data_IF_145583421736
#
_entry.id   IF_145583421736
#
_cell.length_a   1.000
_cell.length_b   1.000
_cell.length_c   1.000
_cell.angle_alpha   90.00
_cell.angle_beta   90.00
_cell.angle_gamma   90.00
#
_symmetry.space_group_name_H-M   'P 1'
#
loop_
_entity.id
_entity.type
_entity.pdbx_description
1 polymer ?
#
# COMPACT_ATOMS: atom_id res chain seq x y z
N UNK A 1 16.70 13.85 30.50
CA UNK A 1 16.50 14.16 32.08
C UNK A 1 16.63 15.65 32.39
N UNK A 2 18.13 16.15 32.00
CA UNK A 2 18.42 17.73 32.26
C UNK A 2 17.02 18.18 31.13
N UNK A 3 16.99 18.08 30.11
CA UNK A 3 16.40 19.06 28.83
C UNK A 3 15.07 19.11 29.09
N UNK A 4 14.53 18.23 29.85
CA UNK A 4 12.85 18.55 30.20
C UNK A 4 12.32 19.41 31.14
N UNK A 5 13.15 19.82 32.16
CA UNK A 5 13.17 20.40 33.57
C UNK A 5 13.40 21.86 33.17
N UNK A 6 14.19 22.26 32.05
CA UNK A 6 14.52 23.61 31.69
C UNK A 6 12.93 24.11 31.07
N UNK A 7 12.62 23.00 29.95
CA UNK A 7 11.48 23.22 28.92
C UNK A 7 9.93 23.75 29.85
N UNK A 8 10.33 22.83 31.13
CA UNK A 8 8.69 22.92 32.28
C UNK A 8 9.45 24.56 32.73
N UNK A 9 10.62 24.92 33.37
CA UNK A 9 10.65 25.86 34.04
C UNK A 9 10.57 27.05 32.84
N UNK A 10 10.63 27.04 31.39
CA UNK A 10 10.68 28.34 31.03
C UNK A 10 8.66 28.46 30.33
N UNK A 11 8.28 27.21 29.65
CA UNK A 11 6.81 27.35 30.08
C UNK A 11 5.87 28.03 31.09
N UNK A 12 7.01 27.85 32.44
CA UNK A 12 6.15 28.16 33.48
C UNK A 12 6.61 30.14 33.44
N UNK A 13 7.21 30.08 32.67
CA UNK A 13 8.23 31.42 33.21
C UNK A 13 7.10 32.35 32.43
N UNK A 14 7.44 31.85 30.61
CA UNK A 14 6.13 32.06 29.87
C UNK A 14 4.59 32.66 29.96
N UNK A 15 4.07 31.68 31.01
CA UNK A 15 2.33 31.49 30.90
C UNK A 15 2.41 32.77 32.57
N UNK A 16 3.34 33.21 32.53
CA UNK A 16 3.45 33.90 34.28
C UNK A 16 4.10 35.63 34.32
N UNK A 17 3.75 35.67 32.92
CA UNK A 17 4.66 37.29 32.10
C UNK A 17 5.65 37.54 33.01
N UNK A 18 6.03 37.12 34.53
CA UNK A 18 6.95 37.74 35.19
C UNK A 18 7.93 37.78 34.66
N UNK A 19 9.17 39.13 34.48
CA UNK A 19 10.38 39.61 33.98
C UNK A 19 10.20 39.61 32.57
N UNK A 20 8.91 39.91 31.57
CA UNK A 20 8.75 40.30 30.70
C UNK A 20 9.49 41.37 30.22
N UNK A 21 10.45 41.34 29.15
CA UNK A 21 11.54 42.94 29.07
C UNK A 21 10.96 42.65 27.74
N UNK A 22 10.57 42.06 26.69
CA UNK A 22 10.07 42.26 25.25
C UNK A 22 8.29 41.94 25.39
N UNK A 23 7.79 43.28 23.93
CA UNK A 23 6.71 42.74 23.48
C UNK A 23 6.31 42.60 22.30
N UNK A 24 5.92 41.62 22.15
CA UNK A 24 5.48 41.07 20.44
C UNK A 24 3.73 41.29 20.43
N UNK A 25 3.61 42.21 19.54
CA UNK A 25 2.57 42.75 18.82
C UNK A 25 2.01 42.14 17.85
N UNK A 26 1.00 41.14 17.17
CA UNK A 26 0.11 40.71 16.12
C UNK A 26 -0.60 40.67 16.08
N UNK A 27 -1.69 41.43 15.25
CA UNK A 27 -2.48 42.22 14.93
C UNK A 27 -3.17 42.96 16.18
N UNK A 28 -4.57 42.25 16.87
CA UNK A 28 -5.08 42.03 18.24
C UNK A 28 -4.41 41.65 19.13
N UNK A 29 -3.69 40.93 19.25
CA UNK A 29 -2.95 40.21 20.06
C UNK A 29 -1.00 40.75 20.61
N UNK A 30 -1.36 40.49 21.94
CA UNK A 30 -0.02 41.00 22.44
C UNK A 30 0.28 39.65 22.89
N UNK A 31 1.66 39.54 22.84
CA UNK A 31 2.30 38.56 23.78
C UNK A 31 3.84 39.19 24.57
N UNK A 32 3.85 39.05 25.92
CA UNK A 32 4.88 39.14 26.84
C UNK A 32 6.16 38.58 26.59
N UNK A 33 7.23 38.32 26.27
CA UNK A 33 8.45 37.47 26.17
C UNK A 33 9.37 38.30 27.30
N UNK A 34 10.64 36.83 26.69
CA UNK A 34 11.67 37.15 27.62
C UNK A 34 12.85 37.61 26.30
N UNK A 35 13.48 38.43 26.41
CA UNK A 35 15.12 38.34 25.88
C UNK A 35 16.01 37.87 26.18
N UNK A 36 16.76 37.51 25.52
CA UNK A 36 18.03 36.51 26.24
C UNK A 36 19.55 37.83 24.99
N UNK A 37 19.11 38.06 24.30
CA UNK A 37 19.87 39.83 23.97
C UNK A 37 19.13 41.32 23.89
N UNK A 38 20.11 41.82 24.19
CA UNK A 38 19.62 43.52 23.77
C UNK A 38 19.44 43.71 22.83
N UNK A 39 18.20 44.00 22.15
CA UNK A 39 17.62 44.42 21.13
C UNK A 39 17.38 45.85 21.57
N UNK A 40 17.77 46.96 20.91
CA UNK A 40 17.73 47.84 20.62
C UNK A 40 15.76 48.66 20.59
N UNK A 41 14.76 47.67 20.20
CA UNK A 41 13.77 47.42 20.93
C UNK A 41 13.33 46.79 21.11
N UNK A 42 12.80 47.45 22.35
CA UNK A 42 11.48 46.98 23.27
C UNK A 42 10.20 45.94 22.52
N UNK A 43 9.72 46.44 21.28
CA UNK A 43 8.91 45.71 20.49
C UNK A 43 8.78 45.61 19.46
N UNK A 44 8.39 44.52 18.92
CA UNK A 44 8.16 44.18 17.65
C UNK A 44 6.55 43.70 16.84
N UNK A 45 6.78 44.19 16.37
CA UNK A 45 5.49 44.28 15.17
C UNK A 45 5.12 43.38 13.87
N UNK A 46 4.09 42.35 13.85
CA UNK A 46 4.38 41.11 13.43
C UNK A 46 2.72 41.09 12.77
N UNK A 47 2.34 42.37 12.29
CA UNK A 47 0.96 42.69 11.30
C UNK A 47 0.57 41.92 10.23
N UNK A 48 1.44 41.11 9.16
CA UNK A 48 1.33 40.21 8.41
C UNK A 48 0.94 39.15 8.73
N UNK A 49 1.40 38.34 10.11
CA UNK A 49 1.24 37.16 10.31
C UNK A 49 -0.11 36.61 11.18
N UNK A 50 -0.50 35.08 10.89
CA UNK A 50 -1.62 34.61 11.67
C UNK A 50 -1.33 34.99 12.89
N UNK A 51 -2.28 35.73 14.07
CA UNK A 51 -1.77 35.77 15.54
C UNK A 51 -1.88 34.75 16.35
N UNK A 52 -2.85 33.11 16.21
CA UNK A 52 -2.90 32.18 16.62
C UNK A 52 -1.51 31.13 15.93
N UNK A 53 -1.08 31.43 14.93
CA UNK A 53 0.12 31.09 13.81
C UNK A 53 1.47 31.52 15.04
N UNK A 54 1.76 33.04 15.15
CA UNK A 54 2.56 33.76 16.00
C UNK A 54 2.74 32.61 17.20
N UNK A 55 1.24 32.61 17.68
CA UNK A 55 1.28 32.08 19.22
C UNK A 55 1.82 30.44 19.72
N UNK A 56 1.65 29.87 18.01
CA UNK A 56 2.38 28.70 18.16
C UNK A 56 3.72 28.79 18.24
N UNK A 57 4.17 29.52 17.08
CA UNK A 57 5.33 29.97 16.85
C UNK A 57 6.27 30.07 18.34
N UNK A 58 5.63 31.45 19.42
CA UNK A 58 6.28 31.72 20.33
C UNK A 58 6.14 30.62 21.25
N UNK A 59 4.88 29.80 21.71
CA UNK A 59 5.33 28.51 21.91
C UNK A 59 6.09 27.30 22.03
N UNK A 60 6.38 27.55 20.58
CA UNK A 60 7.76 26.68 20.27
C UNK A 60 8.97 27.09 20.75
N UNK A 61 9.37 28.12 21.12
CA UNK A 61 10.59 28.90 21.13
C UNK A 61 10.44 28.31 22.87
N UNK A 62 9.45 28.64 23.81
CA UNK A 62 9.59 27.93 25.66
C UNK A 62 9.66 26.59 25.75
N UNK A 63 9.07 25.37 24.45
CA UNK A 63 8.55 24.12 25.15
C UNK A 63 9.15 23.33 24.28
N UNK A 64 9.82 23.62 23.33
CA UNK A 64 10.25 22.96 21.53
C UNK A 64 9.45 22.60 21.61
N UNK A 65 8.18 22.75 21.44
CA UNK A 65 6.91 21.69 20.70
C UNK A 65 5.85 23.05 20.80
N UNK A 66 4.68 22.64 20.37
CA UNK A 66 3.47 23.16 20.00
C UNK A 66 2.20 22.30 19.70
N UNK A 67 1.19 23.37 20.21
CA UNK A 67 0.06 22.70 20.01
C UNK A 67 -1.10 22.93 19.20
N UNK A 68 -1.20 21.89 17.84
CA UNK A 68 -2.11 22.36 17.01
C UNK A 68 -3.53 22.07 17.02
N UNK A 69 -4.12 21.85 17.98
CA UNK A 69 -5.36 22.01 18.45
C UNK A 69 -6.76 23.15 18.27
N UNK A 70 -7.32 23.37 17.62
CA UNK A 70 -8.22 24.48 17.77
C UNK A 70 -8.69 25.34 18.84
N UNK A 71 -7.51 25.73 19.78
CA UNK A 71 -7.67 26.43 20.63
C UNK A 71 -7.84 27.84 20.48
N UNK A 72 -8.58 28.69 20.04
CA UNK A 72 -8.82 29.79 20.05
C UNK A 72 -9.01 30.81 21.46
N UNK A 73 -8.16 31.89 21.50
CA UNK A 73 -7.91 32.78 22.72
C UNK A 73 -7.43 32.11 24.01
N UNK A 74 -6.70 31.32 24.37
CA UNK A 74 -5.82 30.85 24.67
C UNK A 74 -4.41 31.58 25.22
N UNK A 75 -4.07 32.42 24.45
CA UNK A 75 -2.76 33.15 25.10
C UNK A 75 -3.06 34.44 24.21
N UNK A 76 -3.56 34.86 25.43
CA UNK A 76 -3.65 36.76 26.36
C UNK A 76 -5.12 37.45 25.46
N UNK A 77 -6.07 37.18 26.25
CA UNK A 77 -6.86 38.42 26.14
C UNK A 77 -6.80 39.44 27.17
N UNK A 78 -6.20 40.36 27.05
CA UNK A 78 -6.08 41.45 27.58
C UNK A 78 -6.76 42.65 26.62
N UNK A 79 -7.99 42.97 26.26
CA UNK A 79 -8.60 43.42 25.69
C UNK A 79 -8.36 45.24 26.82
N UNK A 80 -7.19 46.00 25.74
CA UNK A 80 -7.30 47.08 25.96
C UNK A 80 -7.99 48.52 25.41
N UNK A 81 -9.32 48.27 25.41
CA UNK A 81 -9.71 49.62 25.35
C UNK A 81 -10.46 50.21 26.76
N UNK A 82 -9.05 51.26 27.27
CA UNK A 82 -9.57 52.00 28.56
C UNK A 82 -10.57 52.37 28.35
N UNK A 83 -11.69 52.87 29.39
CA UNK A 83 -12.16 54.35 29.92
C UNK A 83 -12.19 53.88 31.54
N UNK A 84 -11.94 55.07 31.80
CA UNK A 84 -11.76 55.45 33.34
C UNK A 84 -13.36 56.32 33.67
N UNK A 85 -13.34 55.53 34.89
CA UNK A 85 -14.13 56.44 36.04
C UNK A 85 -15.89 55.38 36.20
N UNK A 86 -16.45 54.83 37.47
CA UNK A 86 -16.14 55.75 38.60
C UNK A 86 -16.11 54.57 39.98
N UNK A 87 -15.60 54.72 41.11
CA UNK A 87 -16.12 53.91 42.31
C UNK A 87 -17.30 54.35 42.81
N UNK A 88 -18.33 53.58 43.11
CA UNK A 88 -19.30 53.72 44.52
C UNK A 88 -19.92 52.12 44.45
N UNK A 89 -19.32 51.23 45.73
CA UNK A 89 -20.40 50.47 46.55
C UNK A 89 -22.04 50.28 46.22
N UNK A 90 -22.08 48.88 46.16
CA UNK A 90 -23.27 48.38 46.23
C UNK A 90 -22.97 46.53 46.52
N UNK A 91 -23.29 46.18 47.42
CA UNK A 91 -23.85 44.70 47.63
C UNK A 91 -25.12 44.13 47.34
N UNK A 92 -25.57 43.89 46.37
CA UNK A 92 -26.93 43.19 45.99
C UNK A 92 -26.94 42.26 44.41
N UNK A 93 -27.06 40.98 44.91
CA UNK A 93 -27.42 39.78 44.03
C UNK A 93 -28.98 40.46 42.68
N UNK A 94 -27.86 40.27 41.33
CA UNK A 94 -28.93 39.98 40.66
C UNK A 94 -28.54 39.04 39.24
N UNK A 95 -29.15 37.95 38.95
CA UNK A 95 -28.85 36.93 38.03
C UNK A 95 -29.12 37.85 36.59
N UNK A 96 -28.14 37.26 35.68
CA UNK A 96 -28.56 37.81 34.25
C UNK A 96 -27.70 36.51 33.56
N UNK A 97 -28.93 35.00 33.11
CA UNK A 97 -28.97 34.76 32.43
C UNK A 97 -29.06 35.41 30.76
N UNK A 98 -27.49 35.37 30.44
CA UNK A 98 -27.81 35.33 28.65
C UNK A 98 -26.94 34.13 28.16
N UNK A 99 -28.70 33.22 27.71
CA UNK A 99 -28.46 32.43 26.29
C UNK A 99 -26.83 31.37 26.37
N UNK A 100 -26.73 30.59 27.59
CA UNK A 100 -26.63 28.98 26.89
C UNK A 100 -27.77 28.62 25.93
N UNK A 101 -27.33 28.56 24.76
CA UNK A 101 -27.98 27.73 23.74
C UNK A 101 -27.20 26.57 23.64
N UNK A 102 -27.56 25.49 24.57
CA UNK A 102 -26.90 24.23 24.17
C UNK A 102 -27.79 23.56 22.91
N UNK A 103 -27.27 24.24 21.79
CA UNK A 103 -27.67 23.40 20.48
C UNK A 103 -26.98 21.80 20.80
N UNK A 104 -28.02 20.81 20.81
CA UNK A 104 -27.78 19.52 21.06
C UNK A 104 -27.40 19.22 19.50
N UNK A 105 -25.98 19.13 19.34
CA UNK A 105 -25.18 18.95 18.29
C UNK A 105 -24.34 17.23 18.52
N UNK A 106 -25.58 16.88 18.43
CA UNK A 106 -24.72 15.00 17.75
C UNK A 106 -23.41 15.19 18.20
N UNK A 107 -22.88 14.21 19.72
CA UNK A 107 -21.50 14.17 19.87
C UNK A 107 -20.83 13.09 19.08
N UNK A 108 -20.69 13.06 17.66
CA UNK A 108 -20.05 12.21 16.31
C UNK A 108 -19.45 13.47 15.84
N UNK A 109 -19.48 14.55 15.29
CA UNK A 109 -19.78 15.68 14.76
C UNK A 109 -17.91 16.32 15.19
N UNK A 110 -17.54 16.45 16.40
CA UNK A 110 -16.69 17.08 16.76
C UNK A 110 -15.57 16.75 17.22
N UNK A 111 -15.26 15.63 16.54
CA UNK A 111 -13.58 15.19 16.03
C UNK A 111 -13.12 14.96 15.10
N UNK A 112 -14.00 15.03 14.03
CA UNK A 112 -13.39 15.04 11.93
C UNK A 112 -13.19 16.59 12.30
N UNK A 113 -14.05 17.60 12.71
CA UNK A 113 -13.27 19.35 12.54
C UNK A 113 -12.49 19.44 13.56
N UNK A 114 -11.93 19.00 14.54
CA UNK A 114 -10.61 19.21 15.32
C UNK A 114 -9.57 18.93 14.48
N UNK A 115 -9.91 17.70 13.48
CA UNK A 115 -8.55 16.94 13.01
C UNK A 115 -8.33 18.21 11.85
N UNK A 116 -9.31 18.74 10.78
CA UNK A 116 -8.94 19.56 9.83
C UNK A 116 -8.73 21.02 10.18
N UNK A 117 -8.56 21.40 11.45
CA UNK A 117 -7.95 22.57 11.98
C UNK A 117 -6.94 22.44 12.31
N UNK A 118 -6.36 21.16 13.09
CA UNK A 118 -5.22 20.41 13.36
C UNK A 118 -4.34 20.48 12.22
N UNK A 119 -4.75 20.20 11.11
CA UNK A 119 -3.85 20.05 9.76
C UNK A 119 -3.87 21.13 9.14
N UNK A 120 -4.82 22.25 9.05
CA UNK A 120 -4.80 23.61 8.67
C UNK A 120 -3.52 24.10 9.59
N UNK A 121 -3.72 24.16 11.03
CA UNK A 121 -2.22 24.82 11.77
C UNK A 121 -1.61 24.35 11.50
N UNK A 122 -0.77 23.21 11.02
CA UNK A 122 0.24 22.45 11.04
C UNK A 122 0.71 23.30 9.69
N UNK A 123 -0.06 23.69 8.79
CA UNK A 123 0.33 24.10 7.56
C UNK A 123 0.86 25.77 7.97
N UNK A 124 0.12 26.59 8.07
CA UNK A 124 0.53 27.63 8.86
C UNK A 124 1.69 27.93 9.50
N UNK A 125 1.58 26.97 10.54
CA UNK A 125 3.32 26.52 11.37
C UNK A 125 4.34 26.17 10.55
N UNK A 126 4.07 25.29 9.44
CA UNK A 126 5.24 25.09 8.65
C UNK A 126 5.49 26.46 7.79
N UNK A 127 4.58 27.09 7.15
CA UNK A 127 5.00 28.91 6.70
C UNK A 127 5.17 29.56 7.62
N UNK A 128 4.86 29.56 8.46
CA UNK A 128 6.05 30.80 9.93
C UNK A 128 7.60 30.17 10.24
N UNK A 129 7.39 29.08 9.89
CA UNK A 129 8.84 28.32 10.78
C UNK A 129 9.57 28.23 9.31
N UNK A 130 9.36 28.70 7.76
CA UNK A 130 10.27 29.47 6.82
C UNK A 130 10.48 30.56 6.86
N UNK A 131 9.50 31.26 7.23
CA UNK A 131 9.73 32.94 7.03
C UNK A 131 10.75 33.16 8.14
N UNK A 132 10.67 32.78 9.37
CA UNK A 132 11.69 32.59 10.03
C UNK A 132 12.99 31.82 10.45
N UNK A 133 13.18 31.60 9.50
CA UNK A 133 14.18 30.42 9.52
C UNK A 133 14.75 29.42 10.42
N UNK A 134 13.29 29.02 11.19
CA UNK A 134 13.08 27.79 11.72
C UNK A 134 12.98 26.50 12.14
N UNK A 135 13.82 26.12 10.82
CA UNK A 135 14.11 24.80 10.19
C UNK A 135 13.56 23.55 11.47
N UNK A 136 14.06 23.19 12.47
CA UNK A 136 13.03 22.62 13.84
C UNK A 136 11.75 22.75 13.77
N UNK A 137 11.61 23.28 14.25
CA UNK A 137 10.17 24.07 14.13
C UNK A 137 9.36 23.57 12.46
N UNK A 138 10.16 24.16 11.43
CA UNK A 138 9.29 23.36 10.17
C UNK A 138 9.21 21.56 10.31
N UNK A 139 10.23 21.01 10.22
CA UNK A 139 10.08 19.56 10.57
C UNK A 139 9.44 19.17 11.32
N UNK A 140 9.16 19.59 12.82
CA UNK A 140 7.88 19.25 13.57
C UNK A 140 6.41 19.54 12.81
N UNK A 141 6.39 20.47 12.89
CA UNK A 141 5.11 20.74 11.71
C UNK A 141 4.69 20.21 10.61
N UNK A 142 6.12 19.63 9.88
CA UNK A 142 5.79 18.34 8.87
C UNK A 142 5.58 17.22 9.56
N UNK A 143 6.17 16.98 10.72
CA UNK A 143 6.15 15.38 11.07
C UNK A 143 4.50 15.52 11.64
N UNK A 144 3.96 16.24 12.38
CA UNK A 144 2.40 16.41 12.69
C UNK A 144 2.14 16.26 11.71
N UNK A 145 2.00 17.16 10.70
CA UNK A 145 0.53 16.92 9.51
C UNK A 145 1.03 15.05 9.04
N UNK A 146 1.87 15.42 8.69
CA UNK A 146 2.45 14.00 7.85
C UNK A 146 1.81 12.66 8.97
N UNK A 147 1.79 12.72 10.42
CA UNK A 147 0.54 11.88 11.13
C UNK A 147 -0.69 11.95 10.53
N UNK A 148 -1.56 12.97 10.56
CA UNK A 148 -2.53 13.11 10.47
C UNK A 148 -3.72 13.38 8.64
N UNK A 149 -1.99 13.03 8.33
CA UNK A 149 -2.55 13.57 6.63
C UNK A 149 -3.43 12.26 6.05
N UNK A 150 -3.44 11.12 6.69
CA UNK A 150 -4.47 10.26 6.03
C UNK A 150 -5.31 10.39 6.07
N UNK A 151 -6.10 11.22 6.65
CA UNK A 151 -7.74 11.45 6.96
C UNK A 151 -7.61 13.57 6.11
N UNK A 152 -6.92 13.98 5.41
CA UNK A 152 -6.87 14.67 4.11
C UNK A 152 -8.08 14.87 3.80
N UNK A 153 -8.33 13.72 3.11
CA UNK A 153 -9.37 13.68 1.91
C UNK A 153 -10.68 13.52 2.34
N UNK A 154 -10.73 13.53 4.22
CA UNK A 154 -12.22 13.28 4.66
C UNK A 154 -12.91 15.10 4.99
N UNK A 155 -11.72 15.59 5.56
CA UNK A 155 -11.89 16.84 6.40
C UNK A 155 -12.52 18.10 5.24
N UNK A 156 -13.33 18.63 5.88
CA UNK A 156 -14.12 19.31 5.32
C UNK A 156 -13.15 21.09 4.63
N UNK A 157 -12.11 21.15 5.90
CA UNK A 157 -11.43 22.28 5.78
C UNK A 157 -10.42 21.87 4.42
N UNK A 158 -10.56 20.59 3.59
CA UNK A 158 -9.38 20.64 2.57
C UNK A 158 -9.08 21.48 1.70
N UNK A 159 -10.39 22.08 1.22
CA UNK A 159 -10.00 23.51 0.29
C UNK A 159 -9.07 24.39 0.70
N UNK A 160 -9.60 24.65 2.22
CA UNK A 160 -8.47 25.29 2.49
C UNK A 160 -7.47 25.62 3.12
N UNK A 161 -7.30 24.18 3.41
CA UNK A 161 -5.34 23.61 3.50
C UNK A 161 -4.81 23.71 2.08
N UNK A 162 -5.32 23.05 1.33
CA UNK A 162 -4.41 23.28 -0.09
C UNK A 162 -4.82 24.60 -0.25
N UNK A 163 -5.62 25.44 -0.56
CA UNK A 163 -5.10 27.08 -0.59
C UNK A 163 -4.21 27.58 -0.03
N UNK A 164 -3.82 27.56 1.26
CA UNK A 164 -3.29 27.69 2.12
C UNK A 164 -1.44 27.41 2.22
N UNK A 165 -1.92 25.94 1.68
CA UNK A 165 0.03 25.62 1.71
C UNK A 165 0.53 25.69 -0.04
N UNK A 166 -0.46 25.70 -0.47
CA UNK A 166 0.04 26.44 -2.27
C UNK A 166 0.12 27.50 -2.47
N UNK A 167 -0.23 28.39 -1.48
CA UNK A 167 -0.33 29.82 -1.15
C UNK A 167 0.62 30.47 -0.45
N UNK A 168 1.10 29.83 0.64
CA UNK A 168 2.52 30.02 1.48
C UNK A 168 3.40 29.20 1.04
N UNK A 169 3.50 28.56 0.33
CA UNK A 169 4.70 27.82 0.20
C UNK A 169 5.38 27.93 -1.50
N UNK A 170 6.51 28.21 -1.52
CA UNK A 170 6.80 28.31 -3.31
C UNK A 170 7.23 27.04 -3.85
N UNK A 171 6.74 26.89 -5.21
CA UNK A 171 6.63 25.31 -5.74
C UNK A 171 8.20 24.71 -5.51
N UNK A 172 9.39 25.33 -5.10
CA UNK A 172 10.27 24.81 -4.99
C UNK A 172 10.76 24.22 -3.24
N UNK A 173 9.71 24.26 -2.78
CA UNK A 173 9.34 23.57 -1.13
C UNK A 173 8.46 22.11 -1.48
N UNK A 174 9.19 21.48 -1.44
CA UNK A 174 8.67 20.03 -1.98
C UNK A 174 7.82 19.04 -0.62
N UNK A 175 8.42 19.39 0.82
CA UNK A 175 8.29 19.08 2.01
C UNK A 175 6.69 18.71 2.47
N UNK A 176 5.68 19.24 2.05
CA UNK A 176 4.11 19.15 2.58
C UNK A 176 3.47 19.21 1.26
N UNK A 177 3.94 19.75 0.43
CA UNK A 177 3.51 19.51 -1.23
C UNK A 177 3.49 18.51 -1.54
N UNK A 178 4.80 17.26 -1.26
CA UNK A 178 5.10 15.91 -2.02
C UNK A 178 4.01 15.03 -1.28
N UNK A 179 3.71 15.33 0.53
CA UNK A 179 3.01 14.49 1.05
C UNK A 179 1.59 14.62 0.51
N UNK A 180 1.01 15.73 0.28
CA UNK A 180 -0.16 15.86 0.06
C UNK A 180 -0.46 14.76 -1.65
N UNK A 181 0.53 15.79 -2.38
CA UNK A 181 0.19 15.21 -3.92
C UNK A 181 0.71 13.75 -3.82
N UNK A 182 0.98 12.51 -3.03
CA UNK A 182 1.35 11.18 -2.21
C UNK A 182 0.03 10.73 -2.42
N UNK A 183 -0.59 11.53 -1.27
CA UNK A 183 -1.89 10.89 -0.84
C UNK A 183 -3.16 10.84 -2.01
N UNK A 184 -3.07 12.23 -2.18
CA UNK A 184 -3.98 12.12 -3.34
C UNK A 184 -4.08 11.52 -4.66
N UNK A 185 -2.59 11.25 -5.12
CA UNK A 185 -2.06 10.52 -6.09
C UNK A 185 -2.54 8.98 -5.81
N UNK A 186 -2.44 8.28 -4.71
CA UNK A 186 -2.95 7.42 -4.17
C UNK A 186 -4.13 7.08 -4.10
N UNK A 187 -5.28 7.49 -3.86
CA UNK A 187 -6.54 7.67 -3.88
C UNK A 187 -7.26 8.43 -4.58
N UNK A 188 -6.91 8.71 -6.18
CA UNK A 188 -7.16 9.61 -7.08
C UNK A 188 -8.35 9.63 -7.59
N UNK A 189 -9.18 8.23 -7.43
CA UNK A 189 -10.57 7.66 -7.65
C UNK A 189 -11.71 8.90 -6.54
N UNK A 190 -11.21 8.63 -5.26
CA UNK A 190 -11.95 9.84 -4.46
C UNK A 190 -11.55 11.01 -4.24
N UNK A 191 -10.81 11.58 -4.71
CA UNK A 191 -10.30 13.28 -5.26
C UNK A 191 -11.13 13.59 -6.79
N UNK A 192 -11.18 12.64 -7.88
CA UNK A 192 -12.23 12.76 -8.99
C UNK A 192 -13.79 13.34 -8.46
N UNK A 193 -14.18 12.06 -7.93
CA UNK A 193 -15.21 11.94 -7.31
C UNK A 193 -16.43 12.58 -6.29
N UNK A 194 -15.53 13.51 -5.51
CA UNK A 194 -16.09 14.10 -5.08
C UNK A 194 -15.65 15.95 -5.36
N UNK A 195 -16.55 16.58 -5.44
CA UNK A 195 -17.04 17.48 -6.50
C UNK A 195 -16.07 19.17 -5.99
N UNK A 196 -15.58 19.07 -4.41
CA UNK A 196 -14.59 20.07 -3.70
C UNK A 196 -13.31 19.51 -4.30
N UNK A 197 -13.06 18.63 -4.11
CA UNK A 197 -11.94 18.80 -4.21
C UNK A 197 -11.50 18.58 -5.46
N UNK A 198 -12.47 18.09 -6.64
CA UNK A 198 -11.91 18.20 -8.23
C UNK A 198 -11.90 20.26 -8.47
N UNK A 199 -12.57 20.70 -7.85
CA UNK A 199 -12.76 21.88 -7.72
C UNK A 199 -11.51 22.63 -7.10
N UNK A 200 -10.54 22.35 -6.03
CA UNK A 200 -9.53 22.74 -5.57
C UNK A 200 -8.35 22.14 -6.85
N UNK A 201 -8.14 21.44 -7.29
CA UNK A 201 -7.46 21.03 -8.71
C UNK A 201 -7.69 22.21 -9.81
N UNK A 202 -9.02 22.50 -9.91
CA UNK A 202 -8.98 23.13 -11.21
C UNK A 202 -8.36 24.81 -10.59
N UNK A 203 -8.58 24.98 -9.28
CA UNK A 203 -8.49 26.14 -8.81
C UNK A 203 -7.09 26.22 -8.42
N UNK A 204 -6.76 25.45 -7.95
CA UNK A 204 -5.04 25.63 -7.98
C UNK A 204 -4.23 24.64 -8.89
N UNK A 205 -3.90 24.92 -10.08
CA UNK A 205 -3.42 23.88 -11.73
C UNK A 205 -2.11 23.11 -11.21
N UNK A 206 -1.05 24.27 -10.11
CA UNK A 206 0.36 23.52 -9.63
C UNK A 206 -0.03 22.40 -8.83
N UNK A 207 -1.07 22.09 -7.80
CA UNK A 207 -1.58 21.16 -7.18
C UNK A 207 -2.19 20.18 -7.72
N UNK A 208 -2.94 20.17 -9.18
CA UNK A 208 -3.30 19.28 -10.04
C UNK A 208 -1.67 18.68 -11.15
N UNK A 209 -0.83 19.38 -11.56
CA UNK A 209 0.11 18.94 -12.11
C UNK A 209 1.07 17.78 -10.79
N UNK A 210 1.51 18.58 -9.79
CA UNK A 210 1.92 17.85 -8.69
C UNK A 210 1.10 16.25 -8.54
N UNK A 211 -0.19 16.58 -8.17
CA UNK A 211 -0.83 14.94 -8.46
C UNK A 211 -0.53 14.10 -9.42
N UNK A 212 -0.28 14.46 -10.87
CA UNK A 212 -0.28 14.40 -12.30
C UNK A 212 1.19 13.32 -12.14
N UNK A 213 2.17 14.07 -11.68
CA UNK A 213 3.51 13.70 -11.85
C UNK A 213 3.05 12.54 -10.58
N UNK A 214 2.99 12.33 -9.74
CA UNK A 214 2.97 11.71 -8.33
C UNK A 214 2.43 10.23 -9.21
N UNK A 215 1.29 10.68 -9.40
CA UNK A 215 0.70 9.45 -10.14
C UNK A 215 1.21 8.61 -11.10
N UNK A 216 1.85 9.02 -12.19
CA UNK A 216 2.84 8.90 -13.12
C UNK A 216 4.00 8.25 -12.82
N UNK A 217 4.75 8.34 -11.95
CA UNK A 217 6.17 7.88 -10.52
C UNK A 217 5.32 6.81 -10.02
N UNK A 218 4.12 6.28 -9.51
CA UNK A 218 3.66 5.40 -8.80
C UNK A 218 2.86 4.41 -10.08
N UNK A 219 2.91 4.77 -11.13
CA UNK A 219 2.38 4.19 -12.41
C UNK A 219 3.43 3.29 -12.37
N UNK A 220 4.65 4.43 -12.93
CA UNK A 220 6.18 3.41 -13.40
C UNK A 220 6.22 2.65 -12.55
N UNK A 221 6.43 2.33 -10.83
CA UNK A 221 7.25 1.69 -9.94
C UNK A 221 6.21 0.36 -10.38
N UNK A 222 4.78 0.48 -10.22
CA UNK A 222 4.11 -0.59 -10.59
C UNK A 222 4.13 -1.60 -11.63
N UNK A 223 4.38 -1.19 -12.90
CA UNK A 223 4.86 -1.26 -14.10
C UNK A 223 6.01 -1.86 -14.19
N UNK A 224 7.24 -1.70 -13.38
CA UNK A 224 8.78 -2.57 -13.31
C UNK A 224 8.21 -3.38 -12.20
N UNK A 225 7.97 -2.85 -11.33
CA UNK A 225 7.14 -4.21 -10.19
C UNK A 225 6.93 -5.75 -10.87
N UNK A 226 5.73 -5.18 -11.71
CA UNK A 226 5.04 -6.12 -12.62
C UNK A 226 6.00 -7.23 -13.61
N UNK A 227 6.90 -6.20 -14.22
CA UNK A 227 7.47 -6.42 -15.38
C UNK A 227 9.03 -7.22 -14.73
N UNK A 228 9.53 -7.02 -13.68
CA UNK A 228 10.29 -7.91 -12.90
C UNK A 228 9.30 -9.44 -12.22
N UNK A 229 8.51 -9.05 -12.17
CA UNK A 229 7.44 -10.64 -11.51
C UNK A 229 7.29 -11.08 -12.57
N UNK A 230 6.88 -10.44 -13.96
CA UNK A 230 6.83 -11.78 -15.15
C UNK A 230 7.71 -12.39 -15.92
N UNK A 231 8.93 -11.65 -15.56
CA UNK A 231 10.39 -12.00 -15.87
C UNK A 231 10.85 -13.02 -14.94
N UNK A 232 10.08 -12.99 -13.92
CA UNK A 232 11.12 -14.16 -12.80
C UNK A 232 10.10 -15.42 -13.14
N UNK A 233 8.74 -15.26 -13.47
CA UNK A 233 7.71 -16.33 -14.22
C UNK A 233 8.15 -17.04 -15.00
N UNK A 234 8.91 -16.22 -16.29
CA UNK A 234 9.16 -16.71 -17.54
C UNK A 234 9.88 -17.20 -17.22
N UNK A 235 10.82 -17.38 -16.66
CA UNK A 235 12.36 -18.48 -16.04
C UNK A 235 11.46 -19.51 -15.66
N UNK A 236 10.70 -20.00 -14.54
CA UNK A 236 10.17 -20.86 -14.05
C UNK A 236 9.30 -21.32 -14.67
N UNK A 237 8.27 -21.11 -15.97
CA UNK A 237 7.91 -21.74 -17.07
C UNK A 237 9.24 -22.07 -17.79
N UNK A 238 9.96 -21.64 -17.91
CA UNK A 238 11.49 -21.86 -19.38
C UNK A 238 12.13 -23.25 -18.40
N UNK A 239 12.22 -23.56 -17.01
CA UNK A 239 12.76 -24.45 -16.84
C UNK A 239 11.96 -25.87 -16.68
N UNK A 240 10.42 -25.66 -15.81
CA UNK A 240 9.55 -26.50 -15.93
C UNK A 240 9.35 -27.51 -17.48
N UNK A 241 9.38 -25.98 -18.71
CA UNK A 241 9.46 -26.62 -20.10
C UNK A 241 10.41 -27.82 -20.16
N UNK A 242 11.32 -27.14 -20.31
CA UNK A 242 12.78 -28.03 -19.88
C UNK A 242 12.80 -29.43 -19.02
N UNK A 243 12.17 -29.33 -18.19
CA UNK A 243 11.85 -30.76 -17.20
C UNK A 243 10.94 -31.74 -17.98
N UNK A 244 9.75 -30.97 -18.56
CA UNK A 244 8.51 -31.74 -19.56
C UNK A 244 9.49 -32.09 -20.64
N UNK A 245 10.13 -31.37 -21.45
CA UNK A 245 11.19 -31.76 -22.42
C UNK A 245 11.65 -33.16 -22.17
N UNK A 246 12.57 -33.13 -20.91
CA UNK A 246 13.72 -34.59 -20.72
C UNK A 246 13.00 -35.24 -20.65
N UNK A 247 11.48 -35.22 -19.46
CA UNK A 247 10.82 -36.46 -19.45
C UNK A 247 10.29 -36.83 -20.88
N UNK A 248 9.68 -36.20 -21.89
CA UNK A 248 9.16 -36.46 -23.00
C UNK A 248 10.27 -37.71 -24.28
N UNK A 249 11.48 -36.91 -23.78
CA UNK A 249 12.15 -37.86 -24.47
C UNK A 249 12.66 -39.16 -23.91
N UNK A 250 13.02 -38.66 -22.24
CA UNK A 250 13.04 -40.41 -21.61
C UNK A 250 11.45 -41.37 -22.30
N UNK A 251 10.47 -40.87 -21.85
CA UNK A 251 9.35 -41.71 -21.77
C UNK A 251 9.48 -42.38 -23.66
N UNK A 252 9.64 -41.74 -24.75
CA UNK A 252 9.82 -42.06 -26.03
C UNK A 252 11.04 -42.87 -26.55
N UNK A 253 12.08 -42.76 -25.69
CA UNK A 253 13.38 -43.58 -25.29
C UNK A 253 12.83 -45.17 -25.21
N UNK A 254 11.80 -45.31 -23.93
CA UNK A 254 11.54 -46.28 -22.70
C UNK A 254 10.27 -47.09 -24.07
N UNK A 255 9.50 -46.51 -24.41
CA UNK A 255 8.59 -46.55 -25.51
C UNK A 255 9.28 -47.82 -27.01
N UNK A 256 10.36 -46.69 -27.04
CA UNK A 256 11.01 -47.81 -28.65
C UNK A 256 12.23 -49.02 -27.94
N UNK A 257 11.76 -48.95 -26.75
CA UNK A 257 12.79 -50.48 -26.07
C UNK A 257 11.91 -51.09 -26.08
N UNK A 258 10.45 -50.80 -25.51
CA UNK A 258 9.46 -51.58 -25.15
C UNK A 258 8.78 -52.59 -26.35
N UNK A 259 8.79 -51.21 -27.44
CA UNK A 259 8.26 -52.11 -28.54
C UNK A 259 9.68 -52.87 -29.61
N UNK A 260 11.02 -52.97 -28.87
CA UNK A 260 11.85 -53.42 -29.45
C UNK A 260 11.93 -54.92 -29.24
N UNK A 261 11.84 -54.81 -27.63
CA UNK A 261 11.38 -56.57 -26.90
C UNK A 261 10.57 -57.10 -26.76
N UNK A 262 9.13 -56.41 -27.69
CA UNK A 262 8.15 -56.79 -27.75
C UNK A 262 8.15 -57.70 -29.38
N UNK A 263 8.87 -57.03 -30.27
CA UNK A 263 9.52 -57.74 -31.79
C UNK A 263 9.97 -59.10 -31.47
N UNK A 264 11.14 -58.99 -30.22
CA UNK A 264 11.78 -60.24 -29.79
C UNK A 264 12.10 -60.90 -29.28
N UNK A 265 10.46 -60.75 -28.49
CA UNK A 265 9.76 -61.61 -27.82
C UNK A 265 8.86 -62.36 -28.98
N UNK A 266 7.85 -61.49 -29.62
CA UNK A 266 7.16 -61.91 -31.11
C UNK A 266 7.94 -63.41 -31.52
N UNK A 267 8.91 -62.81 -32.20
CA UNK A 267 10.06 -64.15 -32.50
C UNK A 267 10.27 -65.11 -32.18
N UNK A 268 10.53 -65.61 -30.62
CA UNK A 268 11.30 -66.38 -29.77
C UNK A 268 9.91 -67.10 -29.51
N UNK A 269 8.35 -66.28 -28.97
CA UNK A 269 6.95 -67.04 -29.64
C UNK A 269 6.48 -68.26 -30.74
N UNK A 270 7.52 -67.83 -31.81
CA UNK A 270 6.98 -68.46 -32.88
C UNK A 270 7.71 -69.93 -32.54
N UNK A 271 8.80 -69.89 -32.02
CA UNK A 271 10.06 -70.90 -31.98
C UNK A 271 9.84 -71.80 -30.67
N UNK A 272 8.74 -71.29 -29.82
CA UNK A 272 8.36 -72.35 -28.35
C UNK A 272 6.84 -73.02 -28.55
N UNK A 273 7.38 -74.41 -27.39
CA UNK A 273 6.54 -75.43 -27.65
C UNK A 273 5.17 -74.96 -26.28
N UNK A 274 3.85 -75.54 -26.48
CA UNK A 274 2.81 -74.65 -25.71
C UNK A 274 3.36 -74.66 -23.92
N UNK A 275 4.01 -75.55 -23.33
CA UNK A 275 4.33 -75.32 -22.26
C UNK A 275 5.16 -74.25 -21.65
N UNK A 276 6.07 -73.92 -22.64
CA UNK A 276 6.94 -72.72 -22.04
C UNK A 276 6.03 -71.43 -22.58
N UNK A 277 5.29 -71.31 -23.52
CA UNK A 277 4.06 -69.89 -23.13
C UNK A 277 3.39 -69.85 -21.95
N UNK A 278 3.34 -70.82 -21.46
CA UNK A 278 2.23 -70.94 -20.15
C UNK A 278 2.95 -70.05 -18.68
N UNK A 279 4.28 -70.20 -18.89
CA UNK A 279 5.10 -70.38 -18.00
C UNK A 279 5.65 -68.59 -17.82
N UNK A 280 5.40 -68.18 -19.31
CA UNK A 280 6.25 -66.73 -19.52
C UNK A 280 5.34 -66.04 -19.43
N UNK A 281 3.86 -66.54 -19.37
CA UNK A 281 2.64 -65.29 -19.39
C UNK A 281 2.49 -65.10 -17.53
N UNK A 282 2.49 -66.12 -16.67
CA UNK A 282 2.69 -66.13 -15.37
C UNK A 282 3.93 -65.07 -14.98
N UNK A 283 5.01 -65.45 -15.80
CA UNK A 283 5.95 -64.31 -15.07
C UNK A 283 5.79 -62.77 -15.96
N UNK A 284 5.19 -62.71 -17.13
CA UNK A 284 4.82 -61.40 -17.62
C UNK A 284 3.54 -60.48 -16.21
N UNK A 285 2.76 -61.03 -15.95
CA UNK A 285 1.86 -60.98 -15.10
C UNK A 285 2.23 -60.64 -13.51
N UNK A 286 3.62 -61.19 -12.99
CA UNK A 286 3.95 -60.99 -12.02
C UNK A 286 4.91 -59.82 -12.17
N UNK A 287 5.65 -59.62 -13.04
CA UNK A 287 5.85 -58.29 -13.49
C UNK A 287 5.74 -56.70 -14.25
N UNK A 288 4.08 -56.69 -14.13
CA UNK A 288 2.92 -55.91 -14.38
C UNK A 288 2.72 -55.55 -13.02
N UNK A 289 2.29 -56.75 -12.40
CA UNK A 289 2.34 -56.39 -10.61
C UNK A 289 2.98 -55.62 -9.75
N UNK A 290 4.48 -55.74 -10.40
CA UNK A 290 5.31 -54.83 -9.81
C UNK A 290 5.75 -53.60 -9.98
N UNK A 291 5.71 -53.50 -11.07
CA UNK A 291 5.44 -51.88 -11.62
C UNK A 291 4.55 -50.91 -11.32
N UNK A 292 3.23 -51.74 -11.01
CA UNK A 292 2.12 -50.93 -10.38
C UNK A 292 2.21 -50.77 -9.23
N UNK A 293 3.01 -51.52 -8.46
CA UNK A 293 3.45 -51.00 -7.08
C UNK A 293 4.58 -50.21 -6.77
N UNK A 294 5.40 -49.62 -8.24
CA UNK A 294 6.37 -49.00 -8.21
C UNK A 294 5.78 -47.65 -8.36
N UNK A 295 4.58 -47.41 -9.34
CA UNK A 295 4.53 -46.51 -9.88
C UNK A 295 3.03 -45.22 -9.27
N UNK A 296 3.21 -46.15 -7.43
CA UNK A 296 2.56 -45.64 -6.48
C UNK A 296 0.91 -45.57 -6.72
N UNK A 297 0.10 -46.11 -7.48
CA UNK A 297 -1.14 -46.21 -7.72
C UNK A 297 -1.56 -45.07 -8.57
N UNK A 298 -1.13 -44.51 -9.69
CA UNK A 298 -1.49 -43.55 -10.64
C UNK A 298 -1.75 -44.64 -11.49
N UNK A 299 -2.94 -45.46 -11.27
CA UNK A 299 -3.58 -46.75 -12.18
C UNK A 299 -4.13 -46.57 -13.76
N UNK A 300 -4.55 -45.52 -13.94
CA UNK A 300 -5.65 -44.49 -14.97
C UNK A 300 -4.62 -44.59 -15.96
N UNK A 301 -2.81 -44.66 -16.14
CA UNK A 301 -2.39 -44.60 -17.47
C UNK A 301 -2.01 -45.55 -18.03
N UNK A 302 -1.88 -46.67 -17.01
CA UNK A 302 -1.17 -48.23 -17.58
C UNK A 302 -2.34 -48.76 -18.16
N UNK A 303 -3.51 -48.89 -17.67
CA UNK A 303 -4.74 -49.30 -17.76
C UNK A 303 -4.99 -49.56 -19.94
N UNK A 304 -4.14 -48.22 -20.53
CA UNK A 304 -4.18 -48.16 -21.57
C UNK A 304 -3.72 -49.09 -22.49
N UNK A 305 -2.28 -49.01 -22.13
CA UNK A 305 -0.61 -49.65 -23.05
C UNK A 305 -1.09 -51.46 -22.80
N UNK A 306 -1.99 -51.95 -21.60
CA UNK A 306 -2.01 -53.62 -21.53
C UNK A 306 -3.18 -53.85 -22.14
N UNK A 307 -3.16 -54.76 -23.35
CA UNK A 307 -3.86 -55.55 -23.68
C UNK A 307 -5.35 -55.16 -25.06
N UNK A 308 -5.08 -54.85 -26.07
CA UNK A 308 -5.96 -55.36 -27.12
C UNK A 308 -5.59 -56.90 -27.24
N UNK A 309 -5.86 -57.76 -27.01
CA UNK A 309 -6.00 -58.91 -27.57
C UNK A 309 -6.35 -59.02 -28.74
N UNK A 310 -4.93 -59.77 -29.06
CA UNK A 310 -4.86 -60.59 -30.46
C UNK A 310 -5.90 -61.76 -30.64
N UNK A 311 -7.17 -61.19 -30.71
CA UNK A 311 -8.21 -63.09 -30.43
C UNK A 311 -7.36 -63.37 -32.01
N UNK A 312 -7.17 -65.01 -31.81
CA UNK A 312 -6.82 -65.58 -33.26
C UNK A 312 -8.23 -65.89 -33.63
N UNK A 313 -8.94 -65.54 -34.90
CA UNK A 313 -9.66 -66.20 -35.91
C UNK A 313 -10.16 -67.91 -35.47
N UNK A 314 -11.55 -67.60 -35.39
CA UNK A 314 -11.90 -69.26 -34.71
C UNK A 314 -11.30 -69.84 -35.75
N UNK A 315 -10.44 -70.83 -35.26
CA UNK A 315 -10.64 -72.09 -36.37
C UNK A 315 -11.83 -72.85 -36.66
N UNK A 316 -12.07 -72.52 -38.34
CA UNK A 316 -12.90 -73.51 -38.67
C UNK A 316 -11.93 -74.83 -39.11
N UNK A 317 -12.43 -75.74 -38.50
CA UNK A 317 -11.53 -77.04 -38.51
C UNK A 317 -12.43 -77.49 -39.71
N UNK A 318 -11.37 -77.50 -40.93
CA UNK A 318 -12.05 -78.26 -42.27
C UNK A 318 -10.70 -79.20 -42.22
N UNK A 319 -11.40 -80.68 -41.88
CA UNK A 319 -10.44 -82.14 -41.96
C UNK A 319 -9.58 -82.72 -43.30
N UNK A 320 -9.57 -81.83 -44.37
CA UNK A 320 -9.34 -82.25 -45.79
C UNK A 320 -8.48 -81.10 -46.03
N UNK A 321 -6.99 -80.72 -45.85
CA UNK A 321 -5.56 -80.66 -46.52
C UNK A 321 -4.74 -80.35 -45.72
N UNK A 322 -3.56 -81.31 -46.31
CA UNK A 322 -2.34 -81.22 -45.99
C UNK A 322 -1.40 -79.88 -46.21
N UNK A 323 -0.72 -79.95 -44.88
CA UNK A 323 -0.06 -78.73 -44.88
C UNK A 323 -0.14 -77.33 -44.75
N UNK A 324 1.03 -75.94 -44.64
CA UNK A 324 0.04 -75.12 -44.15
C UNK A 324 0.56 -73.70 -44.83
N UNK A 325 -0.59 -72.82 -44.88
CA UNK A 325 -0.15 -71.94 -46.00
C UNK A 325 0.77 -70.63 -44.71
N UNK A 326 1.65 -70.18 -44.89
CA UNK A 326 2.06 -68.26 -44.91
C UNK A 326 1.35 -67.85 -43.73
N UNK A 327 1.88 -67.33 -42.85
CA UNK A 327 1.53 -66.01 -42.32
C UNK A 327 1.77 -64.50 -43.12
N UNK A 328 0.94 -64.29 -44.26
CA UNK A 328 1.02 -63.30 -44.99
C UNK A 328 0.17 -61.85 -44.43
N UNK A 329 1.43 -61.20 -43.38
CA UNK A 329 1.25 -59.50 -43.65
C UNK A 329 0.04 -58.59 -43.50
N UNK A 330 -0.84 -59.16 -42.85
CA UNK A 330 -2.38 -58.45 -43.05
C UNK A 330 -2.85 -57.77 -42.17
N UNK A 331 -2.19 -57.94 -40.31
CA UNK A 331 -2.89 -56.83 -39.40
C UNK A 331 -2.13 -56.17 -38.57
N UNK A 332 -1.68 -55.42 -39.35
CA UNK A 332 -1.13 -54.41 -37.86
C UNK A 332 -1.44 -53.09 -38.63
N UNK A 333 -2.97 -52.67 -37.53
CA UNK A 333 -3.19 -51.18 -37.71
C UNK A 333 -2.19 -50.59 -37.14
N UNK A 334 -1.64 -49.79 -38.12
CA UNK A 334 -0.90 -48.13 -37.34
C UNK A 334 -1.79 -47.57 -36.78
N UNK A 335 -1.40 -47.26 -35.15
CA UNK A 335 -1.73 -46.33 -34.22
C UNK A 335 -1.11 -45.01 -34.36
N UNK A 336 -1.55 -44.68 -34.93
CA UNK A 336 -1.50 -42.68 -34.96
C UNK A 336 -1.11 -42.41 -33.36
N UNK A 337 -0.13 -41.94 -32.70
CA UNK A 337 -0.35 -41.21 -32.10
C UNK A 337 -0.73 -39.58 -31.99
N UNK A 338 -2.00 -38.85 -31.53
CA UNK A 338 -2.04 -37.99 -31.57
C UNK A 338 -2.15 -37.21 -30.27
N UNK A 339 -1.13 -36.97 -30.14
CA UNK A 339 -1.21 -35.88 -28.94
C UNK A 339 -0.83 -34.63 -28.69
N UNK A 340 -2.63 -33.60 -28.46
CA UNK A 340 -2.77 -32.49 -28.54
C UNK A 340 -2.57 -32.02 -27.00
N UNK A 341 -2.21 -31.56 -26.64
CA UNK A 341 -2.11 -30.81 -24.94
C UNK A 341 -2.65 -29.34 -25.60
#
# INVERSE_FOLDING_TARGET
>A
MAQSDIHASLSSIFKSEKYSDLTIRCGNRTFKVHRAVESITQEIFLEEDDPDTVGRMIEYIYTSGYRDENRSGQFAVVDTTGEVLDDAVGDEKRSISTSLESLEQDDTTTIADDVGHCLLNNVRVYAIAERYFMDELKEIARAKFRSQAEKLLFVKEFPEIIRELYGSTPSSDRGLRDIVSHICAQQGRAVVDSPDLSASIVEIGEFGLDILREALMNGNERVEEASAKNAALQRKVKDKKGQIGAIKTILTKLVSEIEADRVSESRMLCCMGENMLKEKAVLVDLRIQEVEKFAGGNSAILKRVTLREVRPPPNQFNPLNHWPPTWTETTFQRNTWDLSV
#
